data_IF_457282443211
#
_entry.id   IF_457282443211
#
_cell.length_a   1.000
_cell.length_b   1.000
_cell.length_c   1.000
_cell.angle_alpha   90.00
_cell.angle_beta   90.00
_cell.angle_gamma   90.00
#
_symmetry.space_group_name_H-M   'P 1'
#
loop_
_entity.id
_entity.type
_entity.pdbx_description
1 polymer ?
#
# COMPACT_ATOMS: atom_id res chain seq x y z
N UNK A 1 -3.27 -0.28 36.24
CA UNK A 1 -1.80 0.51 36.86
C UNK A 1 -0.97 -0.05 37.13
N UNK A 2 0.30 -0.52 35.85
CA UNK A 2 1.41 -1.25 35.97
C UNK A 2 2.44 -0.46 37.36
N UNK A 3 2.27 -0.88 38.71
CA UNK A 3 2.96 -0.09 39.53
C UNK A 3 4.69 -0.76 39.57
N UNK A 4 4.92 -1.12 38.34
CA UNK A 4 6.27 -1.51 38.31
C UNK A 4 6.22 -1.64 36.61
N UNK A 5 7.11 -0.34 36.17
CA UNK A 5 7.62 -0.62 34.81
C UNK A 5 8.83 -2.14 34.00
N UNK A 6 9.08 -1.80 35.64
CA UNK A 6 10.69 -2.72 35.40
C UNK A 6 10.03 -4.67 34.94
N UNK A 7 8.65 -4.62 35.81
CA UNK A 7 8.24 -5.91 35.85
C UNK A 7 8.05 -6.66 34.08
N UNK A 8 8.51 -5.64 33.20
CA UNK A 8 7.85 -5.91 31.69
C UNK A 8 9.40 -6.56 31.69
N UNK A 9 10.07 -6.52 32.48
CA UNK A 9 11.70 -7.21 31.75
C UNK A 9 11.87 -8.64 32.65
N UNK A 10 10.76 -9.27 33.61
CA UNK A 10 11.05 -10.01 34.22
C UNK A 10 9.99 -11.39 33.28
N UNK A 11 9.00 -10.49 32.44
CA UNK A 11 7.95 -11.26 31.16
C UNK A 11 9.37 -12.49 30.49
N UNK A 12 9.03 -13.46 30.96
CA UNK A 12 10.16 -14.66 30.03
C UNK A 12 9.51 -14.83 28.34
N UNK A 13 7.96 -15.05 28.45
CA UNK A 13 7.85 -15.28 26.97
C UNK A 13 6.95 -13.82 26.96
N UNK A 14 7.18 -13.14 25.67
CA UNK A 14 6.29 -12.40 25.15
C UNK A 14 4.70 -12.47 24.32
N UNK A 15 4.61 -13.57 24.64
CA UNK A 15 3.18 -14.76 24.26
C UNK A 15 2.26 -14.40 26.08
N UNK A 16 2.92 -14.45 26.91
CA UNK A 16 2.25 -13.95 27.97
C UNK A 16 1.41 -12.60 28.18
N UNK A 17 2.07 -11.73 27.15
CA UNK A 17 1.64 -10.34 27.00
C UNK A 17 -0.05 -10.11 26.74
N UNK A 18 -0.96 -9.51 27.84
CA UNK A 18 -2.23 -9.43 27.43
C UNK A 18 -2.48 -7.94 27.37
N UNK A 19 -3.00 -7.27 25.98
CA UNK A 19 -3.69 -5.89 25.93
C UNK A 19 -4.68 -5.79 26.40
N UNK A 20 -5.22 -5.19 26.89
CA UNK A 20 -6.85 -4.47 27.22
C UNK A 20 -6.98 -3.46 26.59
N UNK A 21 -7.92 -3.34 25.24
CA UNK A 21 -8.06 -1.91 24.79
C UNK A 21 -9.83 -1.63 24.36
N UNK A 22 -10.39 -0.31 23.98
CA UNK A 22 -11.44 -0.13 23.42
C UNK A 22 -11.88 0.32 22.32
N UNK A 23 -12.23 -0.97 21.43
CA UNK A 23 -12.33 -1.06 20.24
C UNK A 23 -13.92 -1.23 19.93
N UNK A 24 -14.90 -0.23 19.53
CA UNK A 24 -16.30 -0.64 18.78
C UNK A 24 -16.99 -0.92 20.00
N UNK A 25 -16.63 0.39 20.72
CA UNK A 25 -17.05 0.33 22.06
C UNK A 25 -17.58 -0.99 22.63
N UNK A 26 -16.46 -1.77 22.72
CA UNK A 26 -16.24 -2.91 23.62
C UNK A 26 -15.04 -2.80 24.38
N UNK A 27 -14.73 -3.17 25.37
CA UNK A 27 -13.50 -3.60 26.27
C UNK A 27 -13.28 -4.57 25.59
N UNK A 28 -11.80 -5.17 24.87
CA UNK A 28 -11.52 -6.31 24.03
C UNK A 28 -10.25 -6.50 24.85
N UNK A 29 -10.04 -7.82 25.28
CA UNK A 29 -9.31 -8.23 25.81
C UNK A 29 -8.50 -9.47 24.82
N UNK A 30 -6.92 -9.27 24.61
CA UNK A 30 -6.23 -9.96 23.78
C UNK A 30 -4.95 -10.56 23.73
N UNK A 31 -4.11 -11.27 23.45
CA UNK A 31 -3.16 -11.82 23.53
C UNK A 31 -2.03 -10.78 22.41
N UNK A 32 -1.04 -9.95 23.18
CA UNK A 32 -0.59 -8.63 21.88
C UNK A 32 -0.16 -8.73 20.84
N UNK A 33 0.51 -10.36 20.52
CA UNK A 33 0.90 -10.85 19.16
C UNK A 33 -0.19 -10.59 18.20
N UNK A 34 -1.34 -11.49 18.92
CA UNK A 34 -2.05 -11.07 18.22
C UNK A 34 -2.48 -10.11 17.45
N UNK A 35 -2.92 -8.68 18.30
CA UNK A 35 -3.15 -7.85 18.16
C UNK A 35 -1.91 -6.88 17.01
N UNK A 36 -0.89 -7.29 17.13
CA UNK A 36 0.48 -6.80 16.23
C UNK A 36 0.42 -7.32 14.67
N UNK A 37 -0.20 -9.03 15.22
CA UNK A 37 -0.30 -9.71 13.71
C UNK A 37 -1.07 -9.09 12.92
N UNK A 38 -2.94 -8.40 13.41
CA UNK A 38 -3.83 -8.41 12.60
C UNK A 38 -3.24 -6.88 12.54
N UNK A 39 -2.87 -6.19 13.02
CA UNK A 39 -1.94 -4.48 12.55
C UNK A 39 -1.14 -4.65 11.49
N UNK A 40 -0.25 -5.50 11.66
CA UNK A 40 0.55 -6.05 10.92
C UNK A 40 0.21 -6.64 9.05
N UNK A 41 -0.84 -7.39 9.52
CA UNK A 41 -1.85 -7.74 8.20
C UNK A 41 -2.01 -6.43 7.64
N UNK A 42 -3.09 -6.18 8.36
CA UNK A 42 -3.95 -4.52 8.05
C UNK A 42 -2.98 -3.78 7.31
N UNK A 43 -1.96 -3.07 7.74
CA UNK A 43 -1.16 -2.30 7.22
C UNK A 43 -0.24 -3.12 5.89
N UNK A 44 0.06 -4.09 6.06
CA UNK A 44 0.37 -5.14 4.76
C UNK A 44 -0.56 -4.90 3.76
N UNK A 45 -2.01 -5.22 4.01
CA UNK A 45 -2.98 -5.00 3.15
C UNK A 45 -3.34 -3.51 2.40
N UNK A 46 -3.21 -2.69 2.98
CA UNK A 46 -3.21 -1.40 2.88
C UNK A 46 -1.95 -0.84 2.01
N UNK A 47 -0.83 -1.14 2.46
CA UNK A 47 0.50 -1.16 1.56
C UNK A 47 0.32 -1.28 0.21
N UNK A 48 -0.03 -2.37 0.00
CA UNK A 48 -0.01 -3.38 -1.51
C UNK A 48 -0.96 -3.32 -1.96
N UNK A 49 -2.36 -2.47 -1.72
CA UNK A 49 -3.47 -1.41 -2.50
C UNK A 49 -3.19 -0.39 -2.80
N UNK A 50 -2.31 0.69 -2.26
CA UNK A 50 -1.88 1.53 -2.90
C UNK A 50 -0.72 1.28 -3.91
N UNK A 51 0.25 0.41 -3.48
CA UNK A 51 1.08 0.32 -4.34
C UNK A 51 0.91 -0.20 -5.60
N UNK A 52 -0.27 -1.16 -5.81
CA UNK A 52 -1.27 -1.46 -6.97
C UNK A 52 -1.85 -0.39 -7.43
N UNK A 53 -2.83 0.15 -6.79
CA UNK A 53 -3.40 1.56 -7.80
C UNK A 53 -2.35 2.28 -8.29
N UNK A 54 -1.17 2.60 -7.85
CA UNK A 54 -0.16 3.66 -7.86
C UNK A 54 0.31 2.94 -9.51
N UNK A 55 0.96 1.60 -9.07
CA UNK A 55 1.13 0.65 -10.65
C UNK A 55 0.48 1.05 -11.82
N UNK A 56 -0.50 0.25 -11.42
CA UNK A 56 -2.13 1.01 -12.45
C UNK A 56 -2.41 2.39 -13.22
N UNK A 57 -1.96 3.13 -12.56
CA UNK A 57 -2.07 4.52 -12.63
C UNK A 57 -1.17 4.82 -13.63
N UNK A 58 0.04 4.52 -12.88
CA UNK A 58 1.59 5.01 -13.84
C UNK A 58 1.49 4.40 -14.94
N UNK A 59 0.98 2.98 -15.50
CA UNK A 59 0.96 2.34 -16.66
C UNK A 59 0.10 2.79 -17.63
N UNK A 60 -0.93 3.48 -17.43
CA UNK A 60 -1.68 3.92 -17.79
C UNK A 60 -1.60 5.18 -18.52
N UNK A 61 -0.70 5.87 -17.74
CA UNK A 61 0.00 7.36 -18.12
C UNK A 61 0.90 6.99 -18.78
N UNK A 62 1.89 5.95 -18.76
CA UNK A 62 2.67 5.61 -19.76
C UNK A 62 2.22 5.21 -21.10
N UNK A 63 1.15 4.29 -21.18
CA UNK A 63 0.58 4.26 -21.87
C UNK A 63 -0.49 5.70 -23.26
N UNK A 64 -0.44 6.27 -21.99
CA UNK A 64 -1.33 7.33 -23.29
C UNK A 64 -0.09 8.64 -23.56
N UNK A 65 1.28 8.53 -22.83
CA UNK A 65 2.37 9.09 -23.55
C UNK A 65 2.84 8.84 -24.45
N UNK A 66 2.69 7.14 -24.37
CA UNK A 66 2.88 6.14 -25.89
C UNK A 66 2.05 6.65 -26.71
N UNK A 67 1.17 6.47 -26.80
CA UNK A 67 -0.45 6.77 -27.99
C UNK A 67 0.55 8.40 -28.87
N UNK A 68 0.02 9.47 -27.47
CA UNK A 68 0.82 10.79 -27.86
C UNK A 68 1.83 10.55 -28.69
N UNK A 69 2.84 10.05 -28.29
CA UNK A 69 4.19 10.17 -29.08
C UNK A 69 3.87 9.27 -30.21
N UNK A 70 3.49 8.42 -30.45
CA UNK A 70 3.27 7.87 -32.04
C UNK A 70 2.73 8.56 -32.79
N UNK A 71 1.39 9.49 -32.37
CA UNK A 71 0.31 10.46 -33.16
C UNK A 71 1.38 11.47 -33.59
N UNK A 72 2.05 12.08 -32.92
CA UNK A 72 3.14 12.85 -33.48
C UNK A 72 3.94 12.56 -34.24
N UNK A 73 4.76 11.16 -34.71
CA UNK A 73 5.49 10.52 -35.04
C UNK A 73 4.39 10.44 -36.53
N UNK A 74 3.08 10.16 -36.34
CA UNK A 74 2.35 10.00 -37.87
C UNK A 74 2.17 11.14 -38.20
N UNK A 75 2.06 12.01 -37.76
CA UNK A 75 1.86 13.48 -38.53
C UNK A 75 3.11 14.19 -38.63
N UNK A 76 4.76 13.74 -38.11
CA UNK A 76 5.48 14.53 -38.33
C UNK A 76 5.65 13.53 -39.84
N UNK A 77 5.96 12.19 -40.06
CA UNK A 77 5.62 11.58 -41.61
C UNK A 77 4.61 11.96 -42.94
N UNK A 78 3.51 12.57 -42.16
CA UNK A 78 2.69 12.96 -43.23
C UNK A 78 3.42 14.42 -43.72
N UNK A 79 3.78 15.25 -42.56
CA UNK A 79 3.89 16.81 -43.15
C UNK A 79 5.04 16.44 -44.09
N UNK A 80 6.47 15.32 -43.75
CA UNK A 80 7.69 15.60 -44.54
C UNK A 80 7.20 14.65 -45.67
N UNK A 81 6.53 14.05 -46.07
CA UNK A 81 6.03 13.21 -47.48
C UNK A 81 4.79 13.72 -47.63
N UNK A 82 4.75 14.47 -48.60
CA UNK A 82 3.30 15.30 -48.86
C UNK A 82 2.60 14.67 -50.64
N UNK A 83 3.92 13.91 -51.51
CA UNK A 83 4.07 13.77 -52.19
C UNK A 83 3.29 11.92 -52.80
N UNK A 84 3.41 10.85 -52.08
CA UNK A 84 2.29 9.84 -51.88
C UNK A 84 1.12 9.85 -52.22
N UNK A 85 0.50 11.02 -52.01
CA UNK A 85 -1.23 11.18 -52.28
C UNK A 85 -1.58 11.83 -53.69
N UNK A 86 -1.60 11.06 -54.61
CA UNK A 86 -2.21 11.37 -55.89
C UNK A 86 -2.53 9.63 -56.58
#
# INVERSE_FOLDING_TARGET
>A
MINNPSAIDEIADTGQIRVLFYASHKLVHAPLNKVLDKVKDDIQHDLLNVFTAYQKETEQRIETLQEAVDELRLQLVNLTHPEDTN
#
